data_IF_272774099919
#
_entry.id   IF_272774099919
#
_cell.length_a   1.000
_cell.length_b   1.000
_cell.length_c   1.000
_cell.angle_alpha   90.00
_cell.angle_beta   90.00
_cell.angle_gamma   90.00
#
_symmetry.space_group_name_H-M   'P 1'
#
loop_
_entity.id
_entity.type
_entity.pdbx_description
1 polymer ?
#
# COMPACT_ATOMS: atom_id res chain seq x y z
N UNK A 1 -6.91 -28.72 1.85
CA UNK A 1 -5.85 -27.28 1.83
C UNK A 1 -7.21 -26.00 2.30
N UNK A 2 -6.09 -25.71 3.83
CA UNK A 2 -6.90 -24.44 3.85
C UNK A 2 -6.30 -23.08 3.80
N UNK A 3 -7.25 -22.52 2.78
CA UNK A 3 -7.17 -21.02 1.91
C UNK A 3 -7.93 -20.29 2.62
N UNK A 4 -7.69 -19.56 3.56
CA UNK A 4 -8.16 -18.05 4.24
C UNK A 4 -6.97 -17.39 4.66
N UNK A 5 -6.03 -16.63 3.62
CA UNK A 5 -5.35 -15.96 4.05
C UNK A 5 -5.95 -15.11 4.76
N UNK A 6 -5.83 -14.69 6.57
CA UNK A 6 -6.30 -13.95 7.18
C UNK A 6 -6.38 -12.97 6.85
N UNK A 7 -7.80 -12.46 6.86
CA UNK A 7 -7.94 -10.55 6.65
C UNK A 7 -7.34 -10.07 7.18
N UNK A 8 -5.83 -9.39 7.54
CA UNK A 8 -5.40 -8.72 8.21
C UNK A 8 -5.84 -7.68 8.46
N UNK A 9 -6.57 -7.18 9.37
CA UNK A 9 -6.57 -5.74 9.72
C UNK A 9 -5.89 -5.11 9.49
N UNK A 10 -5.75 -4.19 9.04
CA UNK A 10 -4.74 -3.10 9.09
C UNK A 10 -5.04 -1.56 9.58
N UNK A 11 -4.41 -0.97 10.70
CA UNK A 11 -5.14 0.43 10.68
C UNK A 11 -4.26 1.33 10.28
N UNK A 12 -4.41 2.26 9.69
CA UNK A 12 -4.52 3.92 9.47
C UNK A 12 -4.20 4.65 10.64
N UNK A 13 -3.01 4.92 11.41
CA UNK A 13 -2.97 5.19 12.75
C UNK A 13 -3.45 7.25 12.57
N UNK A 14 -2.79 7.50 11.50
CA UNK A 14 -3.44 9.04 11.37
C UNK A 14 -3.80 9.51 9.97
N UNK A 15 -4.96 9.63 9.91
CA UNK A 15 -5.54 9.82 8.21
C UNK A 15 -5.32 11.22 8.22
N UNK A 16 -5.07 12.05 9.08
CA UNK A 16 -4.68 13.66 8.36
C UNK A 16 -3.35 14.02 7.98
N UNK A 17 -2.78 12.86 8.12
CA UNK A 17 -1.36 12.83 7.95
C UNK A 17 -1.13 12.40 6.69
N UNK A 18 -1.91 11.49 5.84
CA UNK A 18 -1.59 11.13 4.61
C UNK A 18 -1.25 11.98 3.28
N UNK A 19 -0.09 11.53 2.78
CA UNK A 19 0.12 11.90 1.57
C UNK A 19 0.29 10.86 0.76
N UNK A 20 0.13 11.35 -1.13
CA UNK A 20 0.40 10.81 -1.98
C UNK A 20 1.41 11.65 -3.38
N UNK A 21 1.87 10.87 -3.71
CA UNK A 21 2.59 10.95 -4.77
C UNK A 21 2.53 10.02 -6.16
N UNK A 22 2.82 10.58 -7.46
CA UNK A 22 2.18 9.51 -8.86
C UNK A 22 3.60 9.91 -9.49
N UNK A 23 4.46 9.05 -9.87
CA UNK A 23 5.68 8.49 -10.34
C UNK A 23 4.93 8.70 -11.62
N UNK A 24 4.92 9.73 -12.46
CA UNK A 24 4.78 9.32 -14.10
C UNK A 24 5.34 8.81 -14.96
N UNK A 25 7.16 8.45 -14.42
CA UNK A 25 7.83 7.95 -15.08
C UNK A 25 7.65 6.43 -15.00
N UNK A 26 7.47 5.85 -14.01
CA UNK A 26 7.30 4.75 -13.54
C UNK A 26 5.85 4.26 -13.21
N UNK A 27 5.31 4.95 -13.34
CA UNK A 27 3.78 4.84 -13.72
C UNK A 27 3.26 4.24 -12.34
N UNK A 28 3.28 4.62 -11.38
CA UNK A 28 3.10 4.73 -9.80
C UNK A 28 2.45 5.32 -8.55
N UNK A 29 1.52 5.27 -8.14
CA UNK A 29 0.82 6.06 -7.47
C UNK A 29 1.24 5.13 -5.86
N UNK A 30 1.60 6.68 -5.19
CA UNK A 30 2.06 5.63 -3.95
C UNK A 30 1.70 6.75 -2.65
N UNK A 31 1.09 6.17 -1.43
CA UNK A 31 -0.07 6.56 -0.41
C UNK A 31 0.49 6.32 0.79
N UNK A 32 1.13 7.07 1.41
CA UNK A 32 2.02 7.46 2.77
C UNK A 32 1.10 7.48 3.88
N UNK A 33 0.72 6.77 4.91
CA UNK A 33 0.32 6.38 5.99
C UNK A 33 0.89 6.71 7.34
N UNK A 34 2.37 6.84 7.42
CA UNK A 34 3.40 6.92 8.87
C UNK A 34 4.27 7.64 7.67
N UNK A 35 5.04 8.22 8.70
CA UNK A 35 6.69 8.64 8.37
C UNK A 35 7.48 7.38 8.83
N UNK A 36 7.46 6.34 9.69
CA UNK A 36 7.68 4.85 10.12
C UNK A 36 8.28 4.13 9.20
N UNK A 37 9.52 3.77 9.36
CA UNK A 37 9.91 2.70 8.33
C UNK A 37 9.11 1.20 8.52
N UNK A 38 9.03 0.87 7.32
CA UNK A 38 8.27 -0.44 7.58
C UNK A 38 9.38 -1.66 7.47
N UNK A 39 8.52 -2.79 8.34
CA UNK A 39 8.81 -3.82 8.80
C UNK A 39 9.08 -4.88 7.79
N UNK A 40 7.78 -4.89 7.17
CA UNK A 40 7.10 -6.62 6.17
C UNK A 40 6.76 -5.64 4.80
N UNK A 41 7.01 -5.68 4.11
CA UNK A 41 6.63 -5.80 2.29
C UNK A 41 5.98 -6.94 1.89
N UNK A 42 4.43 -6.55 1.41
CA UNK A 42 3.61 -7.97 0.91
C UNK A 42 3.73 -7.37 -0.41
N UNK A 43 3.56 -8.20 -1.33
CA UNK A 43 2.81 -8.15 -2.62
C UNK A 43 1.34 -8.45 -2.81
N UNK A 44 0.70 -8.00 -3.01
CA UNK A 44 -0.65 -8.44 -3.05
C UNK A 44 -1.67 -9.02 -4.44
N UNK A 45 -2.17 -10.11 -4.67
CA UNK A 45 -2.51 -10.65 -5.91
C UNK A 45 -3.35 -9.49 -6.65
N UNK A 46 -3.10 -8.34 -6.50
CA UNK A 46 -3.71 -7.40 -7.44
C UNK A 46 -2.53 -6.43 -8.08
N UNK A 47 -1.44 -7.05 -7.71
CA UNK A 47 -0.14 -6.26 -8.01
C UNK A 47 0.15 -5.32 -7.04
N UNK A 48 -0.69 -4.56 -6.23
CA UNK A 48 0.06 -3.72 -5.24
C UNK A 48 0.65 -4.11 -4.08
N UNK A 49 1.06 -3.17 -3.55
CA UNK A 49 2.50 -3.40 -2.69
C UNK A 49 1.96 -2.87 -1.65
N UNK A 50 1.90 -3.43 -0.39
CA UNK A 50 1.88 -3.22 1.34
C UNK A 50 3.01 -2.80 2.15
N UNK A 51 2.98 -1.85 2.78
CA UNK A 51 4.25 -1.89 4.03
C UNK A 51 3.69 -1.59 5.07
N UNK A 52 3.99 -2.69 5.95
CA UNK A 52 3.18 -2.63 7.37
C UNK A 52 4.44 -3.05 8.21
N UNK A 53 4.11 -2.15 9.59
CA UNK A 53 4.37 -2.44 10.54
C UNK A 53 3.47 -2.52 12.03
N UNK A 54 4.09 -3.45 12.92
CA UNK A 54 3.20 -3.04 14.11
C UNK A 54 1.48 -3.35 13.79
N UNK A 55 1.05 -4.44 12.59
CA UNK A 55 -0.37 -4.12 12.01
C UNK A 55 -0.90 -2.81 11.48
N UNK A 56 0.00 -1.84 11.89
CA UNK A 56 -0.42 -0.59 10.81
C UNK A 56 0.24 -0.55 9.66
N UNK A 57 -0.38 -0.13 8.48
CA UNK A 57 -0.56 0.43 7.34
C UNK A 57 0.30 1.60 7.14
N UNK A 58 1.49 1.09 6.87
CA UNK A 58 2.71 2.59 6.61
C UNK A 58 2.71 2.94 4.90
N UNK A 59 2.73 2.09 3.86
CA UNK A 59 1.80 2.59 2.72
C UNK A 59 1.67 1.86 1.86
N UNK A 60 0.87 2.30 0.48
CA UNK A 60 0.17 1.55 -0.09
C UNK A 60 1.19 2.13 -1.43
N UNK A 61 1.88 0.74 -2.69
CA UNK A 61 2.00 1.44 -3.70
C UNK A 61 1.16 0.57 -4.85
N UNK A 62 0.84 1.68 -6.12
CA UNK A 62 -0.09 0.86 -6.98
C UNK A 62 0.45 1.00 -8.32
N UNK A 63 1.30 -0.02 -8.78
CA UNK A 63 2.04 0.17 -10.13
C UNK A 63 1.38 -0.26 -10.95
N UNK A 64 1.56 0.38 -12.16
CA UNK A 64 0.51 0.37 -13.28
C UNK A 64 -0.71 1.13 -13.20
N UNK A 65 -0.71 2.38 -12.70
CA UNK A 65 -1.59 2.96 -12.11
C UNK A 65 -2.83 3.55 -12.86
N UNK A 66 -2.29 4.07 -13.73
CA UNK A 66 -3.18 4.43 -15.39
C UNK A 66 -3.85 3.47 -16.02
N UNK A 67 -3.61 2.14 -15.78
CA UNK A 67 -4.37 1.08 -16.65
C UNK A 67 -5.28 0.19 -15.52
N UNK A 68 -4.37 0.66 -14.34
CA UNK A 68 -6.28 0.58 -13.26
C UNK A 68 -6.82 1.62 -12.86
N UNK A 69 -6.62 2.70 -13.42
CA UNK A 69 -7.97 3.75 -13.36
C UNK A 69 -8.43 4.46 -14.50
N UNK A 70 -7.92 3.95 -15.64
CA UNK A 70 -8.41 4.31 -17.18
C UNK A 70 -8.02 5.78 -17.27
N UNK A 71 -7.04 6.31 -16.80
CA UNK A 71 -6.14 7.41 -18.07
C UNK A 71 -5.01 7.51 -18.78
#
# INVERSE_FOLDING_TARGET
MERVEKVKNLIVEDPENIWMEYDKVGDTLYIGFSKDEEEETIMLENDMIINIKDNRLISLLIPNFKEKTNI
#
